data_IF_093534697735
#
_entry.id   IF_093534697735
#
_cell.length_a   1.000
_cell.length_b   1.000
_cell.length_c   1.000
_cell.angle_alpha   90.00
_cell.angle_beta   90.00
_cell.angle_gamma   90.00
#
_symmetry.space_group_name_H-M   'P 1'
#
loop_
_entity.id
_entity.type
_entity.pdbx_description
1 polymer ?
#
# COMPACT_ATOMS: atom_id res chain seq x y z
N UNK A 1 -40.74 -55.10 -47.13
CA UNK A 1 -40.73 -54.91 -45.92
C UNK A 1 -39.59 -54.35 -45.57
N UNK A 2 -39.06 -52.67 -45.65
CA UNK A 2 -38.28 -52.18 -45.58
C UNK A 2 -38.50 -51.81 -44.07
N UNK A 3 -37.30 -51.63 -43.08
CA UNK A 3 -37.01 -51.33 -42.12
C UNK A 3 -36.56 -50.06 -41.66
N UNK A 4 -37.15 -48.96 -41.50
CA UNK A 4 -36.15 -47.82 -41.34
C UNK A 4 -35.25 -47.39 -40.29
N UNK A 5 -34.36 -46.95 -40.48
CA UNK A 5 -32.97 -46.63 -39.15
C UNK A 5 -32.89 -45.37 -38.56
N UNK A 6 -33.94 -45.05 -37.72
CA UNK A 6 -33.47 -43.61 -36.79
C UNK A 6 -32.18 -43.89 -36.53
N UNK A 7 -31.16 -42.62 -36.77
CA UNK A 7 -30.14 -42.59 -36.75
C UNK A 7 -30.09 -41.16 -35.43
N UNK A 8 -30.06 -41.60 -34.51
CA UNK A 8 -30.39 -40.68 -32.92
C UNK A 8 -28.81 -40.03 -32.40
N UNK A 9 -28.58 -38.94 -33.05
CA UNK A 9 -27.40 -38.15 -32.64
C UNK A 9 -28.09 -36.43 -32.49
N UNK A 10 -28.49 -36.10 -31.74
CA UNK A 10 -28.39 -34.47 -31.44
C UNK A 10 -28.02 -34.13 -30.28
N UNK A 11 -27.45 -35.10 -29.29
CA UNK A 11 -27.06 -34.61 -27.78
C UNK A 11 -25.55 -34.03 -27.63
N UNK A 12 -25.00 -34.29 -28.47
CA UNK A 12 -23.18 -34.07 -28.32
C UNK A 12 -22.99 -32.92 -29.17
N UNK A 13 -23.65 -32.34 -29.68
CA UNK A 13 -23.28 -30.66 -30.51
C UNK A 13 -23.56 -29.98 -29.17
N UNK A 14 -24.49 -30.26 -28.46
CA UNK A 14 -25.44 -29.24 -27.78
C UNK A 14 -24.43 -28.47 -26.60
N UNK A 15 -24.11 -29.59 -25.93
CA UNK A 15 -22.82 -30.15 -24.53
C UNK A 15 -21.32 -29.00 -25.34
N UNK A 16 -20.83 -29.38 -26.48
CA UNK A 16 -19.84 -28.44 -26.82
C UNK A 16 -20.02 -27.08 -26.96
N UNK A 17 -21.32 -26.81 -27.29
CA UNK A 17 -21.58 -24.83 -27.40
C UNK A 17 -21.24 -24.40 -26.34
N UNK A 18 -22.08 -25.20 -24.84
CA UNK A 18 -22.19 -24.49 -23.30
C UNK A 18 -20.47 -24.39 -22.95
N UNK A 19 -19.73 -25.51 -23.34
CA UNK A 19 -18.47 -25.60 -22.73
C UNK A 19 -17.37 -24.63 -23.42
N UNK A 20 -17.80 -23.98 -24.82
CA UNK A 20 -16.95 -22.96 -24.99
C UNK A 20 -17.36 -21.62 -24.86
N UNK A 21 -18.83 -21.31 -24.42
CA UNK A 21 -19.08 -20.44 -23.69
C UNK A 21 -18.57 -20.27 -22.70
N UNK A 22 -18.62 -21.19 -21.35
CA UNK A 22 -18.27 -21.42 -20.07
C UNK A 22 -16.49 -20.93 -20.03
N UNK A 23 -15.60 -21.39 -21.28
CA UNK A 23 -14.39 -21.32 -21.16
C UNK A 23 -14.02 -19.92 -21.81
N UNK A 24 -14.84 -19.20 -22.54
CA UNK A 24 -14.98 -17.70 -22.99
C UNK A 24 -15.44 -16.79 -21.67
N UNK A 25 -16.00 -17.50 -20.88
CA UNK A 25 -16.36 -16.45 -19.65
C UNK A 25 -15.52 -16.40 -18.73
N UNK A 26 -14.96 -17.85 -18.57
CA UNK A 26 -13.19 -18.41 -17.52
C UNK A 26 -12.28 -17.08 -17.94
N UNK A 27 -12.05 -17.29 -19.49
CA UNK A 27 -10.86 -16.40 -19.81
C UNK A 27 -11.33 -14.55 -20.01
N UNK A 28 -12.37 -14.31 -19.95
CA UNK A 28 -12.75 -12.80 -19.61
C UNK A 28 -12.60 -12.57 -18.20
N UNK A 29 -13.03 -13.45 -17.25
CA UNK A 29 -12.66 -13.08 -15.52
C UNK A 29 -11.72 -13.11 -15.24
N UNK A 30 -10.67 -14.23 -15.91
CA UNK A 30 -9.39 -13.95 -15.41
C UNK A 30 -8.24 -13.10 -16.30
N UNK A 31 -8.74 -12.59 -17.19
CA UNK A 31 -8.14 -11.20 -17.38
C UNK A 31 -8.33 -9.88 -16.04
N UNK A 32 -9.11 -10.12 -14.72
CA UNK A 32 -9.25 -9.16 -13.69
C UNK A 32 -8.90 -9.27 -12.98
N UNK A 33 -7.22 -9.68 -13.01
CA UNK A 33 -6.18 -10.24 -12.03
C UNK A 33 -5.19 -9.10 -11.79
N UNK A 34 -5.03 -7.89 -12.33
CA UNK A 34 -4.33 -6.95 -11.81
C UNK A 34 -4.44 -6.35 -10.60
N UNK A 35 -3.74 -6.08 -9.37
CA UNK A 35 -4.42 -5.43 -8.30
C UNK A 35 -3.63 -3.65 -8.75
N UNK A 36 -4.75 -3.13 -9.17
CA UNK A 36 -4.29 -1.60 -9.36
C UNK A 36 -4.41 -0.89 -7.46
N UNK A 37 -3.38 0.06 -7.52
CA UNK A 37 -3.05 0.57 -6.40
C UNK A 37 -2.36 2.39 -6.69
N UNK A 38 -2.69 3.02 -5.66
CA UNK A 38 -3.45 2.70 -4.40
C UNK A 38 -5.11 3.47 -4.23
N UNK A 39 -5.73 2.83 -3.64
CA UNK A 39 -7.26 3.67 -3.64
C UNK A 39 -7.66 4.02 -2.78
N UNK A 40 -6.38 4.55 -1.80
CA UNK A 40 -6.28 5.57 -0.41
C UNK A 40 -5.06 6.61 -1.14
N UNK A 41 -4.66 7.16 0.38
CA UNK A 41 -3.86 8.15 0.97
C UNK A 41 -2.82 7.15 1.39
N UNK A 42 -1.32 7.50 0.67
CA UNK A 42 0.06 6.96 0.76
C UNK A 42 -0.04 6.59 2.67
N UNK A 43 0.61 5.76 3.27
CA UNK A 43 1.01 5.75 4.77
C UNK A 43 2.22 5.52 4.80
N UNK A 44 3.05 5.69 5.75
CA UNK A 44 4.68 5.28 6.20
C UNK A 44 4.25 4.34 7.01
N UNK A 45 4.56 3.33 7.21
CA UNK A 45 4.64 2.39 8.39
C UNK A 45 5.82 2.76 9.74
N UNK A 46 5.49 3.21 10.90
CA UNK A 46 6.52 2.76 11.73
C UNK A 46 7.46 1.82 12.73
N UNK A 47 8.56 1.94 12.31
CA UNK A 47 9.23 0.61 12.93
C UNK A 47 10.04 1.38 14.22
N UNK A 48 10.00 1.27 15.22
CA UNK A 48 10.86 1.80 16.21
C UNK A 48 12.10 0.80 16.52
N UNK A 49 13.33 1.67 16.88
CA UNK A 49 14.33 0.55 16.64
C UNK A 49 14.99 1.20 18.28
N UNK A 50 15.00 0.64 19.39
CA UNK A 50 15.77 0.70 20.49
C UNK A 50 17.48 0.67 20.71
N UNK A 51 18.16 1.96 20.81
CA UNK A 51 19.56 1.82 21.17
C UNK A 51 20.11 1.07 22.21
N UNK A 52 20.80 0.80 22.26
CA UNK A 52 21.57 0.29 23.40
C UNK A 52 21.49 1.08 24.55
N UNK A 53 21.02 0.32 25.68
CA UNK A 53 20.97 1.00 27.10
C UNK A 53 19.72 1.70 27.12
N UNK A 54 18.74 2.26 25.88
CA UNK A 54 18.05 3.19 26.17
C UNK A 54 16.48 2.49 26.68
N UNK A 55 15.72 2.69 27.93
CA UNK A 55 15.33 2.40 28.47
C UNK A 55 13.82 2.45 27.24
N UNK A 56 12.87 0.80 27.12
CA UNK A 56 12.13 1.41 25.76
C UNK A 56 11.16 2.22 26.18
N UNK A 57 10.87 3.29 25.29
CA UNK A 57 10.30 3.94 25.04
C UNK A 57 8.77 3.55 24.77
N UNK A 58 8.01 4.03 25.17
CA UNK A 58 6.30 3.53 25.17
C UNK A 58 5.88 4.69 24.47
N UNK A 59 5.36 4.51 23.36
CA UNK A 59 4.72 5.39 22.77
C UNK A 59 3.13 5.34 22.65
N UNK A 60 2.34 6.31 23.59
CA UNK A 60 1.18 6.05 23.93
C UNK A 60 0.14 6.40 23.34
N UNK A 61 0.39 7.78 21.90
CA UNK A 61 -0.40 7.90 21.11
C UNK A 61 0.19 8.94 20.37
N UNK A 62 -0.43 8.67 19.24
CA UNK A 62 0.40 9.78 17.87
C UNK A 62 -0.40 10.61 17.15
N UNK A 63 -0.40 11.43 16.96
CA UNK A 63 -1.07 12.52 16.30
C UNK A 63 -0.77 13.21 15.47
N UNK A 64 -1.59 13.87 14.50
CA UNK A 64 -1.40 15.16 13.45
C UNK A 64 -1.50 16.43 14.78
N UNK A 65 -1.21 17.83 14.65
CA UNK A 65 -1.27 18.93 15.35
C UNK A 65 -2.59 19.11 15.18
N UNK A 66 -3.77 18.73 14.55
CA UNK A 66 -4.82 18.79 14.65
C UNK A 66 -5.51 18.30 15.42
N UNK A 67 -4.99 17.20 16.32
CA UNK A 67 -5.55 16.36 16.92
C UNK A 67 -6.33 14.67 16.49
N UNK A 68 -5.72 14.84 14.77
CA UNK A 68 -6.56 13.38 14.42
C UNK A 68 -5.34 12.28 14.74
N UNK A 69 -5.81 11.28 15.64
CA UNK A 69 -4.81 10.04 15.62
C UNK A 69 -4.71 9.18 14.55
N UNK A 70 -3.53 8.60 14.93
CA UNK A 70 -2.99 7.59 13.46
C UNK A 70 -3.28 6.68 13.93
N UNK A 71 -3.80 5.81 12.94
CA UNK A 71 -3.81 4.09 13.05
C UNK A 71 -2.97 3.42 13.21
N UNK A 72 -3.18 2.73 14.86
CA UNK A 72 -2.77 1.14 14.91
C UNK A 72 -3.18 -0.01 14.68
N UNK A 73 -1.93 -0.56 14.08
CA UNK A 73 -3.01 -2.22 13.02
C UNK A 73 -1.27 -2.87 13.22
N UNK A 74 -1.98 -4.21 13.37
CA UNK A 74 -0.79 -5.06 13.41
C UNK A 74 0.12 -5.08 13.96
N UNK A 75 0.45 -4.23 15.14
CA UNK A 75 1.57 -3.83 16.17
C UNK A 75 2.21 -2.76 15.49
N UNK A 76 1.61 -2.05 14.50
CA UNK A 76 2.60 -1.00 14.04
C UNK A 76 1.77 0.04 13.57
N UNK A 77 2.16 1.36 13.66
CA UNK A 77 1.19 3.15 13.60
C UNK A 77 2.09 3.20 11.89
N UNK A 78 1.01 3.57 11.25
CA UNK A 78 0.58 3.92 10.01
C UNK A 78 0.43 5.43 9.92
N UNK A 79 1.65 6.36 9.61
CA UNK A 79 1.06 7.82 9.21
C UNK A 79 0.85 7.74 7.93
N UNK A 80 -0.58 8.63 7.86
CA UNK A 80 -0.96 9.23 6.65
C UNK A 80 -0.43 10.39 5.66
N UNK A 81 0.19 10.13 4.59
CA UNK A 81 0.81 11.27 3.97
C UNK A 81 -0.49 11.75 3.02
N UNK A 82 -0.32 13.26 3.08
CA UNK A 82 -1.56 13.95 2.94
C UNK A 82 -1.23 14.34 1.41
N UNK A 83 -2.29 14.14 0.31
CA UNK A 83 -2.04 14.07 -0.94
C UNK A 83 -1.91 15.76 -1.30
N UNK A 84 -2.30 16.66 -0.53
CA UNK A 84 -2.29 17.83 -1.19
C UNK A 84 -0.88 18.76 -0.35
N UNK A 85 -0.40 18.44 1.16
CA UNK A 85 0.81 19.08 1.50
C UNK A 85 2.09 18.12 0.74
N UNK A 86 3.31 19.09 0.98
CA UNK A 86 4.51 18.68 0.52
C UNK A 86 5.55 18.17 1.97
N UNK A 87 5.16 18.34 3.04
CA UNK A 87 4.88 18.29 4.37
C UNK A 87 3.94 17.62 5.39
N UNK A 88 4.15 16.40 6.41
CA UNK A 88 3.33 16.72 7.17
C UNK A 88 3.55 16.26 9.09
N UNK A 89 3.44 17.22 9.89
CA UNK A 89 3.95 16.66 10.85
C UNK A 89 3.29 15.55 12.03
N UNK A 90 3.66 15.52 12.92
CA UNK A 90 3.28 14.29 13.65
C UNK A 90 3.91 14.62 15.10
N UNK A 91 2.73 14.48 16.19
CA UNK A 91 3.50 14.05 17.37
C UNK A 91 3.50 13.25 17.86
N UNK A 92 4.16 12.52 18.73
CA UNK A 92 4.38 11.24 19.45
C UNK A 92 4.77 11.53 21.08
N UNK A 93 3.45 10.68 21.19
CA UNK A 93 3.84 11.31 23.18
C UNK A 93 3.80 9.64 23.74
N UNK A 94 4.54 10.14 25.09
CA UNK A 94 5.10 8.88 25.83
C UNK A 94 4.63 9.88 27.33
N UNK A 95 4.80 8.86 28.40
CA UNK A 95 4.53 9.60 29.67
C UNK A 95 4.92 10.86 30.13
N UNK A 96 6.31 10.80 29.36
CA UNK A 96 7.29 12.23 30.19
C UNK A 96 8.10 12.75 28.94
N UNK A 97 7.87 12.31 27.87
CA UNK A 97 7.92 13.20 26.46
C UNK A 97 7.26 13.37 25.21
N UNK A 98 6.97 14.31 24.75
CA UNK A 98 6.56 14.83 24.04
C UNK A 98 7.60 14.79 22.54
N UNK A 99 7.66 13.85 21.43
CA UNK A 99 8.48 14.16 20.41
C UNK A 99 7.84 14.62 18.91
N UNK A 100 8.07 15.39 18.27
CA UNK A 100 7.57 15.88 16.90
C UNK A 100 8.39 15.36 15.90
N UNK A 101 7.67 15.24 14.90
CA UNK A 101 8.51 14.88 13.37
C UNK A 101 7.54 14.92 12.27
N UNK A 102 8.41 16.11 11.62
CA UNK A 102 8.10 16.78 10.19
C UNK A 102 8.20 16.05 9.22
N UNK A 103 7.98 15.65 8.46
CA UNK A 103 8.44 14.86 7.02
C UNK A 103 8.31 15.43 6.15
N UNK A 104 8.81 15.95 5.26
CA UNK A 104 9.08 16.31 3.69
C UNK A 104 9.40 15.64 3.08
N UNK A 105 8.21 15.47 2.10
CA UNK A 105 8.10 14.26 0.76
C UNK A 105 7.95 15.11 -0.75
N UNK A 106 7.97 14.47 -1.72
CA UNK A 106 7.67 14.92 -2.99
C UNK A 106 6.42 13.88 -3.84
N UNK A 107 5.59 14.27 -4.29
CA UNK A 107 4.30 13.39 -4.76
C UNK A 107 4.52 13.22 -6.07
N UNK A 108 4.91 12.20 -6.83
CA UNK A 108 5.03 12.02 -8.33
C UNK A 108 3.98 11.56 -8.40
N UNK A 109 3.11 12.14 -9.16
CA UNK A 109 1.93 11.54 -10.12
C UNK A 109 2.25 10.79 -11.79
N UNK A 110 1.80 9.88 -11.89
CA UNK A 110 2.05 9.88 -13.37
C UNK A 110 0.87 8.26 -13.86
N UNK A 111 0.64 8.92 -15.14
CA UNK A 111 -0.24 7.49 -15.63
C UNK A 111 0.35 6.14 -15.62
N UNK A 112 -0.09 5.06 -14.89
CA UNK A 112 0.50 3.33 -14.82
C UNK A 112 0.26 3.24 -16.16
N UNK A 113 -0.96 2.75 -16.22
CA UNK A 113 -1.88 2.05 -17.50
C UNK A 113 -3.10 2.20 -17.76
N UNK A 114 -3.72 1.97 -18.61
CA UNK A 114 -5.22 2.01 -19.14
C UNK A 114 -6.25 1.48 -18.34
N UNK A 115 -5.79 0.43 -17.31
CA UNK A 115 -6.36 -0.49 -15.81
C UNK A 115 -6.64 0.53 -15.01
N UNK A 116 -5.32 0.73 -14.41
CA UNK A 116 -5.31 1.51 -12.95
C UNK A 116 -5.29 2.92 -13.18
N UNK A 117 -4.89 3.27 -13.81
CA UNK A 117 -5.08 5.03 -14.35
C UNK A 117 -3.54 5.26 -14.24
N UNK A 118 -3.80 6.65 -12.91
CA UNK A 118 -3.28 7.30 -12.52
C UNK A 118 -2.72 6.97 -11.28
N UNK A 119 -1.66 6.90 -10.58
CA UNK A 119 -1.03 6.41 -9.94
C UNK A 119 0.34 7.38 -8.76
N UNK A 120 -0.04 7.85 -7.62
CA UNK A 120 1.01 8.70 -6.94
C UNK A 120 2.22 7.60 -6.54
N UNK A 121 3.03 8.19 -6.49
CA UNK A 121 4.70 7.30 -5.69
C UNK A 121 4.98 8.60 -4.77
N UNK A 122 5.52 8.33 -3.54
CA UNK A 122 5.88 9.38 -2.20
C UNK A 122 7.35 9.18 -2.55
N UNK A 123 8.06 10.59 -2.89
CA UNK A 123 9.65 10.20 -2.52
C UNK A 123 10.48 11.73 -2.06
N UNK A 124 11.40 11.18 -1.55
CA UNK A 124 11.92 12.56 -0.65
C UNK A 124 12.14 13.75 -1.51
N UNK A 125 11.63 14.83 -0.81
CA UNK A 125 12.12 16.12 -1.63
C UNK A 125 12.93 16.75 -1.85
N UNK A 126 14.21 16.14 -1.86
CA UNK A 126 15.31 16.27 -2.24
C UNK A 126 16.38 15.29 -3.13
N UNK A 127 15.38 14.50 -3.58
CA UNK A 127 15.89 13.19 -4.24
C UNK A 127 16.96 12.37 -3.73
N UNK A 128 17.28 12.69 -2.35
CA UNK A 128 18.07 12.17 -1.11
C UNK A 128 17.87 10.89 -0.41
N UNK A 129 18.35 10.47 0.14
CA UNK A 129 18.37 9.06 1.17
C UNK A 129 17.29 9.21 2.19
N UNK A 130 16.51 9.59 2.18
CA UNK A 130 15.61 10.15 2.87
C UNK A 130 15.33 11.15 4.36
N UNK A 131 16.46 11.61 3.95
CA UNK A 131 17.54 12.72 5.31
C UNK A 131 16.68 13.73 5.68
N UNK A 132 15.47 13.79 4.81
CA UNK A 132 14.70 15.31 4.82
C UNK A 132 13.27 15.16 5.67
N UNK A 133 13.85 15.11 6.75
CA UNK A 133 12.89 15.60 7.94
C UNK A 133 13.16 16.90 8.88
N UNK A 134 12.45 16.81 9.93
CA UNK A 134 12.69 18.04 11.33
C UNK A 134 11.97 17.21 12.10
N UNK A 135 12.85 17.18 13.60
CA UNK A 135 12.26 16.79 14.86
C UNK A 135 13.05 16.78 15.91
N UNK A 136 12.66 16.46 16.92
CA UNK A 136 13.50 16.21 18.50
C UNK A 136 13.46 14.85 18.56
N UNK A 137 13.50 13.63 17.84
CA UNK A 137 14.02 12.88 17.74
C UNK A 137 15.65 12.80 17.71
N UNK A 138 16.31 11.76 18.51
CA UNK A 138 17.93 11.94 17.83
C UNK A 138 18.62 11.05 16.80
N UNK A 139 17.71 10.14 16.36
CA UNK A 139 17.87 9.56 14.84
C UNK A 139 16.50 9.28 14.22
N UNK A 140 16.21 9.60 12.96
CA UNK A 140 15.46 8.98 12.28
C UNK A 140 15.75 8.54 10.89
N UNK A 141 15.23 7.12 10.51
CA UNK A 141 15.69 7.40 9.29
C UNK A 141 14.63 7.05 8.37
N UNK A 142 14.55 7.82 7.26
CA UNK A 142 12.98 7.23 6.14
C UNK A 142 13.64 6.76 5.28
N UNK A 143 12.43 5.44 5.13
CA UNK A 143 13.21 4.32 3.98
C UNK A 143 11.68 4.66 2.76
N UNK A 144 11.69 5.00 1.67
CA UNK A 144 10.88 4.78 0.53
C UNK A 144 11.25 3.95 -0.10
N UNK A 145 10.73 2.55 0.04
CA UNK A 145 11.46 1.43 -0.64
C UNK A 145 9.84 1.11 -1.56
N UNK A 146 10.28 0.51 -3.18
CA UNK A 146 9.41 0.56 -3.91
C UNK A 146 9.59 -1.05 -4.30
N UNK A 147 9.49 -1.79 -2.60
CA UNK A 147 9.98 -3.33 -2.70
C UNK A 147 8.42 -4.26 -2.78
N UNK A 148 8.15 -5.29 -3.52
CA UNK A 148 7.26 -6.63 -3.16
C UNK A 148 8.71 -7.50 -3.90
N UNK A 149 8.84 -8.53 -3.19
CA UNK A 149 9.57 -9.64 -4.19
C UNK A 149 8.59 -10.60 -4.29
N UNK A 150 7.56 -10.88 -4.26
CA UNK A 150 5.93 -11.58 -4.29
C UNK A 150 4.97 -10.48 -4.73
N UNK A 151 4.51 -10.60 -5.77
CA UNK A 151 3.06 -10.23 -6.47
C UNK A 151 2.10 -9.66 -6.37
N UNK A 152 2.41 -8.25 -5.35
CA UNK A 152 1.65 -6.85 -5.37
C UNK A 152 2.55 -5.66 -4.78
N UNK A 153 2.41 -5.22 -6.61
CA UNK A 153 3.20 -3.57 -6.38
C UNK A 153 2.28 -2.86 -5.09
N UNK A 154 2.37 -2.85 -4.19
CA UNK A 154 2.34 -2.14 -2.84
C UNK A 154 3.60 -1.17 -2.94
N UNK A 155 3.86 0.01 -2.91
CA UNK A 155 4.68 1.02 -2.32
C UNK A 155 4.46 1.18 -0.73
N UNK A 156 5.66 0.61 0.15
CA UNK A 156 5.87 0.21 1.20
C UNK A 156 6.83 1.39 1.10
N UNK A 157 6.45 2.18 2.06
CA UNK A 157 6.98 3.68 2.68
C UNK A 157 7.05 3.23 3.94
N UNK A 158 8.19 3.18 4.56
CA UNK A 158 9.00 2.65 6.55
C UNK A 158 10.04 3.93 7.08
N UNK A 159 9.78 4.38 7.85
CA UNK A 159 10.10 5.17 8.83
C UNK A 159 11.01 3.80 10.11
N UNK A 160 12.14 4.13 10.37
CA UNK A 160 12.81 3.87 11.84
C UNK A 160 12.94 4.78 12.27
N UNK A 161 12.84 4.83 13.61
CA UNK A 161 12.87 6.13 14.54
C UNK A 161 13.52 5.22 15.73
N UNK A 162 15.12 6.31 16.07
CA UNK A 162 16.17 5.41 16.92
C UNK A 162 15.56 6.28 18.20
N UNK A 163 15.06 5.86 19.05
CA UNK A 163 15.36 6.37 20.50
C UNK A 163 16.88 5.91 21.67
#
# INVERSE_FOLDING_TARGET
>A
MRKFSYFREPVLFLSMRYLICCLLAAFLLAACTDECLPAREPELRVNFRLLPNTPAVEVSRIYTPEGREVAFRNGSYYLPLSLHADSVTYVFESPNRSDTLTLFYQRNFYFESRRCGYVVDIQPRNGGNGRDHQGTFEGVDVTYSRTSPFSSRRNVYAITIEY
#
